data_IF_624507506181
#
_entry.id   IF_624507506181
#
_cell.length_a   1.000
_cell.length_b   1.000
_cell.length_c   1.000
_cell.angle_alpha   90.00
_cell.angle_beta   90.00
_cell.angle_gamma   90.00
#
_symmetry.space_group_name_H-M   'P 1'
#
loop_
_entity.id
_entity.type
_entity.pdbx_description
1 polymer ?
#
# COMPACT_ATOMS: atom_id res chain seq x y z
N UNK A 1 16.16 21.33 11.60
CA UNK A 1 15.69 21.37 10.73
C UNK A 1 14.60 21.05 10.27
N UNK A 2 13.76 21.30 8.96
CA UNK A 2 12.40 20.84 8.39
C UNK A 2 12.13 20.03 8.25
N UNK A 3 11.38 19.27 9.20
CA UNK A 3 10.70 17.51 9.09
C UNK A 3 9.52 16.93 7.96
N UNK A 4 10.55 17.19 6.84
CA UNK A 4 9.37 16.61 5.28
C UNK A 4 8.94 14.97 5.80
N UNK A 5 7.87 14.21 6.73
CA UNK A 5 7.96 12.94 7.57
C UNK A 5 6.94 12.26 6.95
N UNK A 6 5.62 13.12 6.32
CA UNK A 6 4.69 12.22 6.02
C UNK A 6 3.61 12.83 5.06
N UNK A 7 4.12 11.94 3.69
CA UNK A 7 3.85 12.23 2.73
C UNK A 7 3.42 11.35 1.56
N UNK A 8 1.71 10.88 1.36
CA UNK A 8 1.27 10.28 0.29
C UNK A 8 1.63 9.16 0.14
N UNK A 9 1.03 7.55 0.14
CA UNK A 9 -0.26 7.35 -0.24
C UNK A 9 -0.79 8.23 -1.25
N UNK A 10 -0.35 8.78 -2.16
CA UNK A 10 -1.22 8.97 -3.57
C UNK A 10 -0.30 8.22 -4.86
N UNK A 11 0.96 8.37 -4.43
CA UNK A 11 1.62 6.94 -5.17
C UNK A 11 1.29 5.97 -4.44
N UNK A 12 1.59 6.05 -3.09
CA UNK A 12 1.18 5.05 -2.26
C UNK A 12 -0.45 5.26 -2.34
N UNK A 13 -1.20 5.27 -3.02
CA UNK A 13 -2.61 4.83 -3.42
C UNK A 13 -2.69 4.30 -5.03
N UNK A 14 -2.33 4.85 -5.94
CA UNK A 14 -1.64 4.46 -7.27
C UNK A 14 -1.38 3.24 -7.28
N UNK A 15 -0.22 2.88 -6.30
CA UNK A 15 1.02 1.90 -6.48
C UNK A 15 0.77 1.17 -5.32
N UNK A 16 0.08 1.37 -3.85
CA UNK A 16 -1.08 0.50 -2.81
C UNK A 16 -2.01 -0.11 -3.93
N UNK A 17 -2.43 0.27 -4.92
CA UNK A 17 -3.43 -0.70 -5.91
C UNK A 17 -2.80 -1.37 -7.23
N UNK A 18 -1.31 -1.12 -7.11
CA UNK A 18 -0.60 -2.04 -7.60
C UNK A 18 0.11 -3.58 -6.84
N UNK A 19 -1.43 -3.71 -6.17
CA UNK A 19 -1.27 -4.96 -5.07
C UNK A 19 -3.01 -5.62 -5.27
N UNK A 20 -3.22 -6.07 -6.64
CA UNK A 20 -4.78 -6.84 -6.98
C UNK A 20 -4.57 -8.22 -7.90
N UNK A 21 -4.09 -9.16 -7.18
CA UNK A 21 -4.71 -10.54 -6.90
C UNK A 21 -5.46 -11.37 -8.25
N UNK A 22 -4.92 -12.59 -7.82
CA UNK A 22 -5.85 -13.95 -8.11
C UNK A 22 -4.75 -15.11 -8.71
N UNK A 23 -4.69 -16.01 -9.47
CA UNK A 23 -3.83 -17.55 -8.84
C UNK A 23 -3.07 -18.04 -9.76
N UNK A 24 -2.00 -18.80 -9.52
CA UNK A 24 -1.73 -20.06 -10.10
C UNK A 24 -0.73 -20.91 -8.86
N UNK A 25 -0.51 -22.49 -9.21
CA UNK A 25 0.58 -23.39 -8.79
C UNK A 25 2.12 -23.52 -9.43
N UNK A 26 2.94 -24.00 -8.26
CA UNK A 26 4.56 -23.56 -9.04
C UNK A 26 5.10 -22.56 -9.32
N UNK A 27 4.44 -21.14 -8.45
CA UNK A 27 4.72 -19.99 -9.03
C UNK A 27 6.37 -19.55 -8.20
N UNK A 28 7.00 -19.09 -9.51
CA UNK A 28 8.75 -18.50 -8.95
C UNK A 28 8.67 -17.55 -8.07
N UNK A 29 9.58 -17.52 -7.31
CA UNK A 29 9.98 -16.63 -5.90
C UNK A 29 10.16 -15.31 -6.66
N UNK A 30 9.37 -13.99 -6.26
CA UNK A 30 9.04 -12.79 -7.23
C UNK A 30 10.67 -11.73 -6.38
N UNK A 31 10.74 -12.21 -5.41
CA UNK A 31 11.84 -11.46 -4.01
C UNK A 31 12.48 -12.54 -3.28
N UNK A 32 13.82 -12.59 -3.28
CA UNK A 32 14.17 -13.78 -2.18
C UNK A 32 15.32 -12.64 -1.69
N UNK A 33 15.22 -12.76 -0.15
CA UNK A 33 16.06 -12.21 0.41
C UNK A 33 17.03 -12.92 1.43
N UNK A 34 17.95 -13.32 1.37
CA UNK A 34 19.38 -14.01 2.67
C UNK A 34 19.89 -13.21 3.59
N UNK A 35 19.64 -13.29 4.88
CA UNK A 35 19.97 -12.34 5.99
C UNK A 35 21.49 -13.06 6.63
N UNK A 36 22.35 -12.91 6.50
CA UNK A 36 23.57 -13.51 7.34
C UNK A 36 23.11 -13.88 8.81
N UNK A 37 22.98 -12.64 9.35
CA UNK A 37 22.46 -13.51 10.72
C UNK A 37 21.05 -13.61 10.84
N UNK A 38 20.44 -15.07 11.54
CA UNK A 38 19.23 -14.96 10.85
C UNK A 38 18.40 -14.29 12.74
N UNK A 39 17.31 -13.55 12.07
CA UNK A 39 16.34 -12.61 12.39
C UNK A 39 15.75 -13.88 13.87
N UNK A 40 15.72 -13.66 14.87
CA UNK A 40 14.86 -14.05 16.05
C UNK A 40 13.85 -13.48 17.03
N UNK A 41 12.47 -13.69 16.92
CA UNK A 41 11.62 -13.28 17.44
C UNK A 41 10.38 -14.10 17.93
N UNK A 42 10.33 -14.10 19.41
CA UNK A 42 9.64 -14.98 19.84
C UNK A 42 9.01 -16.33 19.75
N UNK A 43 10.52 -17.36 19.39
CA UNK A 43 10.50 -18.07 18.97
C UNK A 43 10.57 -18.68 17.54
N UNK A 44 10.13 -17.51 16.59
CA UNK A 44 10.56 -17.69 15.37
C UNK A 44 12.46 -17.17 14.99
N UNK A 45 13.02 -17.75 13.72
CA UNK A 45 14.03 -17.80 13.07
C UNK A 45 13.85 -17.79 12.11
N UNK A 46 14.21 -16.34 11.25
CA UNK A 46 14.11 -16.15 10.58
C UNK A 46 15.37 -15.98 9.50
N UNK A 47 16.41 -16.66 8.69
CA UNK A 47 17.27 -16.70 7.74
C UNK A 47 16.95 -16.27 6.45
N UNK A 48 16.03 -17.06 5.63
CA UNK A 48 15.82 -16.65 4.69
C UNK A 48 14.15 -16.34 4.58
N UNK A 49 13.86 -15.02 3.69
CA UNK A 49 12.32 -14.63 3.16
C UNK A 49 11.88 -14.43 2.00
N UNK A 50 10.80 -15.33 1.40
CA UNK A 50 10.47 -15.06 -0.42
C UNK A 50 9.78 -14.48 -0.32
N UNK A 51 9.00 -13.74 -0.75
CA UNK A 51 7.80 -13.45 -1.76
C UNK A 51 7.18 -13.69 -2.93
N UNK A 52 5.90 -14.48 -2.61
CA UNK A 52 5.25 -14.58 -4.25
C UNK A 52 4.70 -12.92 -4.68
N UNK A 53 4.77 -12.70 -6.01
CA UNK A 53 4.54 -11.43 -6.39
C UNK A 53 2.75 -10.99 -6.16
N UNK A 54 2.97 -10.20 -5.20
CA UNK A 54 1.40 -10.17 -5.08
C UNK A 54 0.83 -8.96 -6.12
N UNK A 55 0.85 -8.92 -7.42
CA UNK A 55 0.88 -8.25 -8.54
C UNK A 55 0.26 -9.59 -9.60
N UNK A 56 0.76 -10.85 -9.09
CA UNK A 56 1.09 -11.80 -10.08
C UNK A 56 -0.49 -12.33 -9.85
N UNK A 57 -1.41 -11.88 -11.14
CA UNK A 57 -3.22 -12.43 -10.87
C UNK A 57 -3.16 -14.25 -11.50
N UNK A 58 -2.10 -14.42 -11.55
CA UNK A 58 -1.54 -16.22 -11.58
C UNK A 58 -0.76 -16.87 -10.77
N UNK A 59 -1.13 -16.01 -9.49
CA UNK A 59 -0.38 -16.65 -8.49
C UNK A 59 -1.02 -16.24 -6.84
N UNK A 60 -1.37 -15.38 -6.48
CA UNK A 60 -2.20 -15.23 -5.03
C UNK A 60 -3.13 -14.01 -4.59
N UNK A 61 -4.26 -14.79 -4.74
CA UNK A 61 -5.60 -13.86 -3.97
C UNK A 61 -6.09 -13.19 -3.21
N UNK A 62 -6.40 -12.20 -2.93
CA UNK A 62 -6.98 -11.48 -2.06
C UNK A 62 -8.08 -10.25 -2.73
N UNK A 63 -9.61 -10.42 -1.65
CA UNK A 63 -10.82 -10.42 -2.73
C UNK A 63 -11.09 -9.49 -0.78
N UNK A 64 -11.63 -8.26 -1.08
CA UNK A 64 -12.25 -7.33 -0.04
C UNK A 64 -13.68 -7.40 -0.04
N UNK A 65 -14.81 -7.41 0.92
CA UNK A 65 -15.98 -7.71 1.13
C UNK A 65 -16.88 -6.66 1.56
N UNK A 66 -18.11 -7.19 1.12
CA UNK A 66 -19.55 -6.59 1.95
C UNK A 66 -19.28 -4.59 1.74
N UNK A 67 -20.14 -4.28 1.79
CA UNK A 67 -20.67 -3.11 1.07
C UNK A 67 -20.39 -1.54 2.17
N UNK A 68 -19.44 -1.49 3.36
CA UNK A 68 -19.02 -0.57 3.95
C UNK A 68 -17.38 -0.32 4.33
N UNK A 69 -17.40 -0.07 2.71
CA UNK A 69 -16.12 1.04 2.29
C UNK A 69 -16.74 1.91 0.94
N UNK A 70 -15.21 2.99 0.40
CA UNK A 70 -16.26 3.21 -0.61
C UNK A 70 -15.06 3.00 -1.88
N UNK A 71 -15.23 3.20 -2.84
CA UNK A 71 -14.53 3.11 -3.80
C UNK A 71 -14.42 3.87 -4.68
N UNK A 72 -12.90 4.28 -4.68
CA UNK A 72 -12.31 5.21 -5.41
C UNK A 72 -11.66 4.61 -6.63
N UNK A 73 -12.50 5.35 -8.19
CA UNK A 73 -12.13 4.63 -9.08
C UNK A 73 -10.55 4.33 -9.79
N UNK A 74 -10.33 3.31 -10.64
CA UNK A 74 -8.64 4.31 -11.29
C UNK A 74 -8.35 4.53 -12.49
N UNK A 75 -6.94 5.25 -13.14
CA UNK A 75 -7.31 5.35 -14.32
C UNK A 75 -6.85 4.21 -15.25
N UNK A 76 -8.14 4.18 -16.31
CA UNK A 76 -7.69 3.15 -16.98
C UNK A 76 -6.48 2.47 -17.33
N UNK A 77 -5.83 1.07 -16.99
CA UNK A 77 -4.62 0.82 -17.03
C UNK A 77 -4.54 0.08 -18.43
N UNK A 78 -2.95 0.37 -19.23
CA UNK A 78 -2.92 -0.70 -20.30
C UNK A 78 -1.67 -1.66 -19.84
N UNK A 79 -0.41 -1.23 -20.51
CA UNK A 79 0.74 -2.20 -19.87
C UNK A 79 1.37 -1.21 -18.70
N UNK A 80 1.17 -2.32 -17.51
CA UNK A 80 2.26 -2.29 -15.99
C UNK A 80 3.29 -2.66 -16.15
N UNK A 81 4.57 -1.89 -16.36
CA UNK A 81 5.61 -2.62 -16.40
C UNK A 81 6.38 -2.08 -14.85
N UNK A 82 7.47 -3.19 -14.16
CA UNK A 82 8.22 -2.97 -13.32
C UNK A 82 9.97 -3.52 -13.64
N UNK A 83 10.65 -2.36 -13.17
CA UNK A 83 12.12 -2.56 -13.69
C UNK A 83 12.59 -1.89 -12.04
N UNK A 84 13.91 -3.45 -11.98
CA UNK A 84 14.87 -2.93 -11.10
C UNK A 84 16.14 -3.04 -11.82
N UNK A 85 16.90 -2.09 -11.67
CA UNK A 85 18.06 -1.76 -12.08
C UNK A 85 19.19 -1.67 -11.14
N UNK A 86 20.59 -2.50 -11.06
CA UNK A 86 20.40 -3.51 -11.05
C UNK A 86 19.22 -4.70 -10.51
N UNK A 87 18.93 -5.79 -11.06
CA UNK A 87 17.91 -6.87 -10.48
C UNK A 87 18.32 -7.44 -8.90
N UNK A 88 19.71 -7.53 -8.43
CA UNK A 88 20.08 -7.54 -7.12
C UNK A 88 20.97 -6.68 -6.25
N UNK A 89 21.39 -7.03 -4.76
CA UNK A 89 21.89 -6.07 -4.38
C UNK A 89 22.05 -6.49 -3.28
N UNK A 90 23.45 -5.97 -2.45
CA UNK A 90 23.06 -6.02 -0.60
C UNK A 90 22.68 -4.70 0.08
N UNK A 91 21.31 -4.96 0.21
CA UNK A 91 20.29 -3.74 1.26
C UNK A 91 21.29 -3.84 2.86
N UNK A 92 21.80 -3.05 3.07
CA UNK A 92 22.05 -3.00 4.62
C UNK A 92 22.20 -4.49 4.85
N UNK A 93 23.22 -5.04 4.36
CA UNK A 93 23.69 -6.54 5.31
C UNK A 93 22.70 -7.44 4.23
N UNK A 94 21.06 -7.55 3.93
CA UNK A 94 20.93 -8.72 4.12
C UNK A 94 21.01 -8.75 1.74
N UNK A 95 21.43 -9.71 1.12
CA UNK A 95 21.89 -10.09 -0.41
C UNK A 95 20.02 -10.37 -0.45
N UNK A 96 19.74 -9.27 -1.70
CA UNK A 96 18.39 -9.10 -2.50
C UNK A 96 18.36 -9.24 -3.28
N UNK A 97 17.54 -10.32 -4.11
CA UNK A 97 17.20 -10.59 -5.55
C UNK A 97 15.31 -10.13 -5.93
N UNK A 98 15.50 -9.63 -7.13
CA UNK A 98 14.30 -9.17 -7.56
C UNK A 98 14.03 -9.73 -9.35
N UNK A 99 12.97 -10.07 -9.68
CA UNK A 99 12.55 -10.46 -11.08
C UNK A 99 12.78 -9.51 -11.76
N UNK A 100 14.16 -8.78 -12.36
CA UNK A 100 14.63 -7.55 -13.25
C UNK A 100 13.58 -7.01 -13.90
N UNK A 101 13.01 -7.71 -14.85
CA UNK A 101 12.09 -6.86 -15.61
C UNK A 101 10.52 -7.71 -15.60
N UNK A 102 9.61 -7.01 -15.29
CA UNK A 102 8.12 -8.11 -15.35
C UNK A 102 6.77 -6.86 -15.54
N UNK A 103 6.20 -7.40 -16.81
CA UNK A 103 5.31 -6.45 -17.57
C UNK A 103 3.81 -7.05 -17.06
N UNK A 104 2.54 -6.90 -16.63
CA UNK A 104 1.13 -7.30 -16.88
C UNK A 104 0.58 -6.20 -17.38
N UNK A 105 -0.86 -7.07 -17.62
CA UNK A 105 -2.24 -6.61 -18.61
C UNK A 105 -2.99 -5.74 -16.67
N UNK A 106 -2.92 -4.17 -17.35
CA UNK A 106 -3.62 -3.55 -16.19
C UNK A 106 -5.09 -3.94 -16.48
N UNK A 107 -5.51 -4.32 -17.42
CA UNK A 107 -6.93 -4.68 -17.69
C UNK A 107 -7.25 -5.74 -16.73
N UNK A 108 -6.70 -6.74 -16.07
CA UNK A 108 -6.64 -7.53 -15.04
C UNK A 108 -6.87 -6.81 -13.68
N UNK A 109 -6.98 -5.95 -13.34
CA UNK A 109 -7.00 -5.17 -12.47
C UNK A 109 -8.55 -4.63 -11.87
N UNK A 110 -8.81 -4.76 -10.47
CA UNK A 110 -9.77 -4.51 -10.43
C UNK A 110 -10.69 -2.92 -10.60
N UNK A 111 -11.60 -2.83 -10.88
CA UNK A 111 -12.12 -1.45 -11.33
C UNK A 111 -11.77 -0.16 -10.75
N UNK A 112 -11.46 -0.10 -9.21
CA UNK A 112 -11.43 0.69 -8.04
C UNK A 112 -11.19 0.06 -6.55
N UNK A 113 -10.78 1.08 -5.46
CA UNK A 113 -10.06 0.95 -4.73
C UNK A 113 -10.84 1.08 -2.99
N UNK A 114 -10.69 0.53 -2.54
CA UNK A 114 -11.83 -0.17 -1.22
C UNK A 114 -10.96 0.57 -0.18
N UNK A 115 -11.58 1.81 0.46
CA UNK A 115 -11.71 2.02 1.56
C UNK A 115 -12.38 2.31 2.68
N UNK A 116 -12.03 1.81 3.63
CA UNK A 116 -13.01 1.95 5.16
C UNK A 116 -13.24 3.37 5.73
N UNK A 117 -14.47 3.57 5.46
CA UNK A 117 -14.73 5.11 5.95
C UNK A 117 -15.33 4.83 7.78
N UNK A 118 -15.35 3.65 8.08
CA UNK A 118 -15.54 3.60 9.37
C UNK A 118 -14.82 2.22 10.12
N UNK A 119 -14.10 2.46 11.18
CA UNK A 119 -13.82 1.69 12.19
C UNK A 119 -14.23 0.28 12.10
N UNK A 120 -14.09 -0.77 11.16
CA UNK A 120 -14.39 -1.87 11.17
C UNK A 120 -13.41 -3.14 10.92
N UNK A 121 -13.12 -3.79 11.05
CA UNK A 121 -12.10 -5.29 10.62
C UNK A 121 -12.74 -6.02 9.33
N UNK A 122 -11.55 -5.23 7.97
CA UNK A 122 -12.44 -5.76 6.78
C UNK A 122 -13.38 -7.43 6.54
N UNK A 123 -14.04 -7.46 5.85
CA UNK A 123 -14.51 -9.13 5.47
C UNK A 123 -13.52 -9.03 4.21
N UNK A 124 -13.09 -9.79 3.81
CA UNK A 124 -12.38 -10.85 2.93
C UNK A 124 -12.03 -12.17 2.51
N UNK A 125 -11.53 -12.81 0.96
CA UNK A 125 -11.39 -13.76 1.15
C UNK A 125 -9.78 -13.95 0.93
N UNK A 126 -8.69 -14.61 1.21
CA UNK A 126 -7.41 -15.26 0.46
C UNK A 126 -7.52 -16.16 0.05
N UNK A 127 -7.12 -16.58 -1.64
CA UNK A 127 -6.78 -18.18 -2.40
C UNK A 127 -5.78 -17.97 -3.00
N UNK A 128 -4.62 -18.64 -1.90
CA UNK A 128 -3.51 -18.89 -2.57
C UNK A 128 -3.29 -20.88 -2.54
N UNK A 129 -3.71 -20.78 -3.80
CA UNK A 129 -4.37 -22.67 -3.87
C UNK A 129 -2.68 -23.53 -3.10
N UNK A 130 -3.40 -24.26 -2.64
CA UNK A 130 -2.38 -25.41 -2.29
C UNK A 130 -1.46 -25.27 -1.09
N UNK A 131 -1.67 -23.91 -0.56
CA UNK A 131 -0.54 -23.19 0.54
C UNK A 131 -1.64 -23.24 1.90
N UNK A 132 -0.76 -23.65 2.64
CA UNK A 132 -1.17 -23.70 4.23
C UNK A 132 -0.53 -22.04 4.97
N UNK A 133 -1.33 -21.71 5.98
CA UNK A 133 -0.33 -20.22 6.87
C UNK A 133 -1.48 -19.91 7.52
N UNK A 134 -0.76 -18.52 8.27
CA UNK A 134 -1.74 -17.34 8.70
C UNK A 134 -2.02 -16.40 8.25
N UNK A 135 -2.67 -15.83 8.31
CA UNK A 135 -3.43 -14.46 7.73
C UNK A 135 -3.96 -13.79 8.77
N UNK A 136 -2.93 -12.43 8.66
CA UNK A 136 -2.65 -11.45 9.47
C UNK A 136 -3.83 -9.75 8.75
N UNK A 137 -3.68 -9.16 9.78
CA UNK A 137 -4.24 -7.79 9.52
C UNK A 137 -3.39 -6.68 10.85
N UNK A 138 -2.05 -6.20 10.12
CA UNK A 138 -1.61 -5.33 11.12
C UNK A 138 -1.61 -3.63 10.77
N UNK A 139 -2.10 -3.13 11.86
CA UNK A 139 -2.03 -1.63 11.86
C UNK A 139 -0.34 -1.33 11.88
N UNK A 140 0.08 -0.81 10.57
CA UNK A 140 1.47 -0.24 10.18
C UNK A 140 1.65 0.99 11.26
N UNK A 141 2.70 1.09 12.47
CA UNK A 141 2.69 2.50 13.42
C UNK A 141 2.99 3.28 12.69
N UNK A 142 2.57 4.56 13.12
CA UNK A 142 2.93 5.68 13.06
C UNK A 142 4.58 6.46 13.42
N UNK A 143 5.02 6.47 12.82
CA UNK A 143 6.57 6.98 12.97
C UNK A 143 7.53 5.26 12.95
N UNK A 144 8.14 5.21 12.03
CA UNK A 144 9.30 4.21 11.86
C UNK A 144 10.39 4.57 12.55
N UNK A 145 11.00 4.62 13.45
CA UNK A 145 12.55 5.39 13.82
C UNK A 145 13.55 4.68 13.81
N UNK A 146 13.34 3.38 13.42
CA UNK A 146 14.23 2.17 12.52
C UNK A 146 14.25 1.96 11.38
N UNK A 147 12.90 2.34 10.26
CA UNK A 147 12.65 1.36 9.43
C UNK A 147 11.63 0.32 9.47
N UNK A 148 10.64 -0.31 8.56
CA UNK A 148 10.16 -1.29 8.47
C UNK A 148 11.14 -2.66 8.14
N UNK A 149 11.45 -3.19 9.39
CA UNK A 149 12.06 -4.66 9.17
C UNK A 149 11.25 -5.90 9.97
N UNK A 150 11.15 -7.06 9.55
CA UNK A 150 10.55 -8.33 9.86
C UNK A 150 10.28 -8.14 11.61
N UNK A 151 11.35 -7.87 12.49
CA UNK A 151 10.89 -7.70 13.89
C UNK A 151 9.98 -6.39 14.29
N UNK A 152 10.22 -5.42 13.80
CA UNK A 152 9.60 -4.29 13.72
C UNK A 152 7.85 -4.40 13.60
N UNK A 153 7.85 -5.08 12.19
CA UNK A 153 6.27 -5.67 12.02
C UNK A 153 5.77 -6.58 12.53
N UNK A 154 6.36 -7.79 13.25
CA UNK A 154 5.44 -8.65 14.11
C UNK A 154 5.74 -8.16 15.40
N UNK A 155 6.59 -6.57 16.01
CA UNK A 155 6.44 -5.66 16.84
C UNK A 155 4.85 -5.01 16.70
N UNK A 156 4.65 -4.19 15.50
CA UNK A 156 2.89 -3.50 15.11
C UNK A 156 2.37 -4.79 15.10
N UNK A 157 2.22 -6.12 14.54
CA UNK A 157 1.45 -6.94 15.14
C UNK A 157 1.15 -7.66 16.49
N UNK A 158 2.26 -7.32 17.07
CA UNK A 158 1.80 -7.27 19.03
C UNK A 158 1.32 -6.54 19.01
N UNK A 159 1.14 -5.05 19.04
CA UNK A 159 0.44 -3.46 19.65
C UNK A 159 -0.65 -3.23 19.04
N UNK A 160 -0.70 -4.01 17.76
CA UNK A 160 -2.16 -3.55 17.10
C UNK A 160 -1.99 -4.49 15.88
N UNK A 161 -2.55 -5.75 16.04
CA UNK A 161 -2.84 -7.18 15.29
C UNK A 161 -3.63 -8.57 15.57
N UNK A 162 -4.12 -8.76 13.96
CA UNK A 162 -5.13 -9.38 14.46
C UNK A 162 -4.87 -10.45 13.45
N UNK A 163 -4.56 -11.63 13.94
CA UNK A 163 -4.86 -13.05 13.49
C UNK A 163 -6.20 -14.08 13.31
N UNK A 164 -6.28 -14.28 11.97
CA UNK A 164 -7.43 -14.56 11.22
C UNK A 164 -7.37 -16.05 11.63
N UNK A 165 -8.39 -17.12 12.17
CA UNK A 165 -8.32 -18.64 12.19
C UNK A 165 -9.73 -18.93 11.22
N UNK A 166 -10.12 -20.32 10.78
CA UNK A 166 -11.33 -20.76 10.35
C UNK A 166 -12.92 -19.90 10.98
N UNK A 167 -12.87 -19.68 12.10
CA UNK A 167 -13.89 -19.53 13.20
C UNK A 167 -13.72 -18.38 14.27
N UNK A 168 -12.14 -17.92 14.20
CA UNK A 168 -12.05 -16.85 15.46
C UNK A 168 -11.01 -15.84 15.00
N UNK A 169 -10.63 -14.67 15.93
CA UNK A 169 -9.65 -13.50 15.79
C UNK A 169 -8.47 -13.93 16.90
N UNK A 170 -7.77 -13.84 16.63
CA UNK A 170 -6.69 -13.37 17.77
C UNK A 170 -5.81 -11.87 17.55
N UNK A 171 -7.17 -11.25 18.73
CA UNK A 171 -5.93 -9.31 18.77
C UNK A 171 -4.78 -9.86 19.94
N UNK A 172 -3.92 -8.98 19.28
CA UNK A 172 -2.64 -8.38 20.08
C UNK A 172 -2.75 -7.00 20.18
N UNK A 173 -2.33 -6.80 21.69
CA UNK A 173 -1.97 -5.21 21.70
C UNK A 173 -0.94 -5.37 22.82
N UNK A 174 -0.45 -3.83 22.92
CA UNK A 174 0.37 -3.75 23.91
C UNK A 174 0.10 -3.74 25.35
N UNK A 175 -1.26 -4.48 25.88
CA UNK A 175 -1.53 -4.83 27.19
C UNK A 175 -1.70 -6.37 27.42
N UNK A 176 -1.83 -7.19 25.97
CA UNK A 176 -1.69 -8.81 26.42
C UNK A 176 -2.67 -8.82 24.91
N UNK A 177 -2.88 -10.56 24.78
CA UNK A 177 -3.69 -11.07 23.63
C UNK A 177 -5.23 -11.08 24.56
N UNK A 178 -6.39 -11.23 23.48
CA UNK A 178 -7.57 -11.16 23.48
C UNK A 178 -7.92 -12.19 22.34
N UNK A 179 -8.61 -13.21 22.55
CA UNK A 179 -9.85 -13.90 21.38
C UNK A 179 -10.93 -13.90 21.58
N UNK A 180 -11.66 -14.18 19.98
CA UNK A 180 -12.80 -14.08 19.70
C UNK A 180 -13.45 -15.26 19.19
N UNK A 181 -14.61 -15.44 18.82
CA UNK A 181 -14.85 -16.58 18.08
C UNK A 181 -14.29 -17.78 18.61
N UNK A 182 -14.26 -19.61 17.76
CA UNK A 182 -14.61 -20.82 18.54
C UNK A 182 -13.13 -21.45 18.96
N UNK A 183 -11.86 -20.42 19.54
CA UNK A 183 -10.86 -20.66 19.76
C UNK A 183 -9.92 -21.11 21.15
N UNK A 184 -9.43 -21.95 21.13
CA UNK A 184 -9.42 -22.58 22.67
C UNK A 184 -7.47 -22.01 23.05
N UNK A 185 -7.63 -21.14 24.48
CA UNK A 185 -6.86 -20.69 24.85
C UNK A 185 -5.34 -21.49 24.91
N UNK A 186 -5.16 -22.46 24.56
CA UNK A 186 -4.15 -22.94 24.61
C UNK A 186 -3.82 -23.42 22.95
N UNK A 187 -3.97 -22.60 22.04
CA UNK A 187 -3.52 -22.52 21.30
C UNK A 187 -2.75 -21.27 20.70
N UNK A 188 -2.34 -20.53 21.51
CA UNK A 188 -1.86 -19.33 21.37
C UNK A 188 -0.88 -19.24 22.75
N UNK A 189 0.27 -18.23 22.60
CA UNK A 189 1.12 -18.12 23.77
C UNK A 189 1.73 -16.21 23.03
N UNK A 190 1.61 -15.43 24.19
CA UNK A 190 2.01 -14.03 24.03
C UNK A 190 3.42 -13.77 23.60
N UNK A 191 4.15 -15.17 24.45
CA UNK A 191 5.80 -15.15 24.36
C UNK A 191 6.40 -16.04 23.21
N UNK A 192 5.29 -16.98 22.50
CA UNK A 192 5.87 -17.76 21.33
C UNK A 192 5.06 -17.47 20.37
N UNK A 193 5.67 -16.97 19.68
CA UNK A 193 4.96 -16.98 18.48
C UNK A 193 5.08 -18.22 17.38
N UNK A 194 5.89 -18.58 17.11
CA UNK A 194 5.86 -19.59 16.33
C UNK A 194 5.06 -21.01 16.78
N UNK A 195 4.80 -21.17 18.09
CA UNK A 195 3.74 -21.81 18.60
C UNK A 195 2.35 -21.49 18.49
N UNK A 196 2.26 -20.05 18.15
CA UNK A 196 1.26 -19.27 17.77
C UNK A 196 0.61 -19.80 16.24
N UNK A 197 1.75 -19.33 15.22
CA UNK A 197 1.52 -19.94 13.83
C UNK A 197 1.23 -21.18 13.71
N UNK A 198 1.96 -22.17 14.47
CA UNK A 198 1.49 -23.57 13.90
C UNK A 198 0.80 -24.44 15.03
N UNK A 199 -0.31 -23.31 15.71
CA UNK A 199 -1.68 -23.67 16.13
C UNK A 199 -2.69 -22.94 15.42
N UNK A 200 -2.61 -22.33 14.50
CA UNK A 200 -3.87 -21.66 13.68
C UNK A 200 -3.61 -21.23 12.52
N UNK A 201 -2.84 -22.40 11.87
CA UNK A 201 -2.59 -22.89 10.31
C UNK A 201 -4.22 -22.66 9.68
N UNK A 202 -4.50 -22.06 8.60
CA UNK A 202 -5.50 -22.17 7.83
C UNK A 202 -5.41 -22.73 6.26
N UNK A 203 -6.11 -23.30 5.53
CA UNK A 203 -6.05 -23.74 3.88
C UNK A 203 -6.11 -22.10 3.38
N UNK A 204 -5.35 -21.46 2.70
CA UNK A 204 -5.31 -20.61 1.95
C UNK A 204 -5.94 -20.47 0.77
N UNK A 205 -6.45 -22.14 0.22
CA UNK A 205 -7.56 -22.29 -0.71
C UNK A 205 -8.90 -21.68 -0.41
N UNK A 206 -9.20 -20.59 -0.93
CA UNK A 206 -10.55 -20.32 -0.46
C UNK A 206 -11.26 -19.81 0.76
N UNK A 207 -9.93 -19.51 1.80
CA UNK A 207 -9.95 -19.21 2.85
C UNK A 207 -10.81 -18.10 2.87
N UNK A 208 -12.19 -17.56 4.43
CA UNK A 208 -13.17 -16.81 4.49
C UNK A 208 -13.02 -15.58 5.67
N UNK A 209 -12.51 -14.72 5.79
CA UNK A 209 -12.94 -14.08 6.92
C UNK A 209 -14.03 -13.17 6.84
N UNK A 210 -14.79 -13.17 8.33
CA UNK A 210 -15.71 -12.62 8.33
C UNK A 210 -15.82 -12.00 10.09
N UNK A 211 -15.61 -10.77 9.64
CA UNK A 211 -14.96 -9.96 10.58
C UNK A 211 -16.24 -9.53 11.56
N UNK A 212 -17.47 -9.14 11.18
CA UNK A 212 -18.04 -9.16 12.39
C UNK A 212 -18.91 -10.66 12.92
N UNK A 213 -18.69 -11.78 12.65
CA UNK A 213 -19.02 -12.91 12.93
C UNK A 213 -18.28 -13.61 13.58
N UNK A 214 -16.90 -13.23 13.33
CA UNK A 214 -15.73 -13.81 13.84
C UNK A 214 -15.55 -12.81 15.35
N UNK A 215 -15.71 -12.11 15.49
CA UNK A 215 -15.71 -10.94 16.58
C UNK A 215 -16.88 -10.95 17.35
N UNK A 216 -18.01 -11.90 17.16
CA UNK A 216 -19.65 -11.61 18.08
C UNK A 216 -19.93 -11.61 19.08
N UNK A 217 -18.75 -11.60 20.46
CA UNK A 217 -18.62 -12.12 21.66
C UNK A 217 -17.70 -10.64 21.94
N UNK A 218 -18.72 -9.80 23.23
CA UNK A 218 -18.06 -8.65 23.81
C UNK A 218 -17.47 -8.59 24.75
N UNK A 219 -16.49 -7.57 25.32
CA UNK A 219 -16.52 -6.79 24.10
C UNK A 219 -15.41 -5.95 22.49
N UNK A 220 -16.24 -5.65 22.20
CA UNK A 220 -15.44 -5.61 20.98
C UNK A 220 -14.45 -4.60 21.03
N UNK A 221 -13.31 -5.01 20.00
CA UNK A 221 -12.30 -4.03 19.76
C UNK A 221 -12.00 -3.82 18.67
N UNK A 222 -12.39 -2.41 18.40
CA UNK A 222 -12.66 -2.44 16.20
C UNK A 222 -10.73 -1.93 16.41
N UNK A 223 -10.78 -1.74 15.13
CA UNK A 223 -9.38 -1.07 14.67
C UNK A 223 -9.23 0.39 14.86
N UNK A 224 -8.35 0.72 14.87
CA UNK A 224 -8.12 2.12 14.84
C UNK A 224 -8.12 2.78 13.25
N UNK A 225 -8.31 4.12 13.70
CA UNK A 225 -8.25 4.54 11.88
C UNK A 225 -6.97 4.31 11.73
N UNK A 226 -6.18 4.44 10.37
CA UNK A 226 -4.96 4.38 10.45
C UNK A 226 -4.71 3.54 8.92
N UNK A 227 -3.28 2.91 8.72
CA UNK A 227 -3.06 2.30 7.59
C UNK A 227 -2.77 0.63 8.33
N UNK A 228 -3.36 -0.31 7.40
CA UNK A 228 -3.08 -1.44 7.84
C UNK A 228 -2.00 -2.59 6.96
N UNK A 229 -1.66 -3.47 6.91
CA UNK A 229 -1.32 -4.81 5.99
C UNK A 229 -2.03 -5.97 6.29
N UNK A 230 -2.97 -6.29 5.54
CA UNK A 230 -3.14 -7.38 5.46
C UNK A 230 -2.33 -8.41 4.11
N UNK A 231 -2.01 -9.49 4.99
CA UNK A 231 -1.28 -10.10 4.81
C UNK A 231 -1.25 -11.82 4.94
N UNK A 232 -0.87 -12.92 4.02
CA UNK A 232 -1.01 -13.85 4.16
C UNK A 232 0.77 -14.92 4.17
N UNK A 233 0.60 -15.07 5.30
CA UNK A 233 2.13 -16.09 5.37
C UNK A 233 2.70 -17.36 5.57
N UNK A 234 3.28 -18.13 5.15
CA UNK A 234 3.33 -19.17 5.72
C UNK A 234 5.04 -19.34 6.44
N UNK A 235 5.60 -19.83 7.45
CA UNK A 235 6.66 -19.71 7.89
C UNK A 235 7.65 -21.36 8.36
N UNK A 236 8.15 -21.69 7.62
CA UNK A 236 8.92 -23.36 7.83
C UNK A 236 10.52 -23.15 8.71
N UNK A 237 9.72 -23.60 9.65
CA UNK A 237 10.84 -23.43 11.00
C UNK A 237 12.00 -24.34 11.05
N UNK A 238 12.09 -25.48 9.95
CA UNK A 238 12.66 -26.43 9.16
C UNK A 238 13.70 -25.82 8.78
N UNK A 239 13.70 -24.72 7.57
CA UNK A 239 14.46 -24.16 6.92
C UNK A 239 14.84 -22.74 7.11
N UNK A 240 14.38 -22.17 8.70
CA UNK A 240 14.18 -20.90 8.96
C UNK A 240 14.27 -19.78 8.14
N UNK A 241 12.65 -20.41 6.79
CA UNK A 241 11.78 -19.76 5.83
C UNK A 241 10.78 -19.03 6.17
N UNK A 242 10.33 -17.56 6.17
CA UNK A 242 9.29 -16.94 6.15
C UNK A 242 8.79 -16.74 4.66
N UNK A 243 7.70 -17.27 4.17
CA UNK A 243 6.87 -17.18 2.70
C UNK A 243 5.93 -16.10 2.92
N UNK A 244 6.57 -14.96 2.11
CA UNK A 244 5.22 -13.90 2.01
C UNK A 244 4.06 -14.15 0.92
N UNK A 245 3.03 -14.98 1.23
CA UNK A 245 2.25 -15.51 0.27
C UNK A 245 1.33 -14.39 -0.15
N UNK A 246 0.95 -13.79 0.52
CA UNK A 246 -0.01 -12.18 -0.19
C UNK A 246 0.27 -11.09 0.89
N UNK A 247 -0.13 -9.87 0.18
CA UNK A 247 0.12 -8.98 0.95
C UNK A 247 -1.01 -7.70 -0.36
N UNK A 248 -2.00 -7.18 0.89
CA UNK A 248 -3.13 -5.84 0.46
C UNK A 248 -2.71 -5.05 1.52
N UNK A 249 -2.13 -3.77 1.02
CA UNK A 249 -2.65 -2.51 2.38
C UNK A 249 -4.02 -2.42 2.27
N UNK A 250 -4.46 -1.76 3.32
CA UNK A 250 -6.15 -1.74 3.80
C UNK A 250 -6.20 -0.06 4.12
N UNK A 251 -6.56 1.08 3.78
CA UNK A 251 -6.94 1.88 4.77
C UNK A 251 -8.41 1.92 5.38
N UNK A 252 -8.16 2.65 6.73
CA UNK A 252 -9.15 2.83 7.97
C UNK A 252 -9.24 3.84 8.09
N UNK A 253 -10.40 4.73 7.94
CA UNK A 253 -10.84 5.87 8.62
C UNK A 253 -11.71 6.13 9.65
N UNK A 254 -11.97 7.02 10.06
CA UNK A 254 -13.04 7.34 11.23
C UNK A 254 -14.16 8.61 10.87
N UNK A 255 -14.79 8.60 9.21
CA UNK A 255 -14.94 9.49 8.22
C UNK A 255 -14.27 9.72 7.40
N UNK A 256 -14.69 10.14 5.76
CA UNK A 256 -13.83 10.56 5.06
C UNK A 256 -13.94 11.97 4.52
N UNK A 257 -13.74 13.61 5.28
CA UNK A 257 -14.14 14.66 4.27
C UNK A 257 -14.10 14.58 2.65
N UNK A 258 -15.07 14.89 1.89
CA UNK A 258 -14.97 15.37 1.12
C UNK A 258 -13.79 15.94 0.07
N UNK A 259 -13.03 16.13 -0.97
CA UNK A 259 -12.44 17.19 -1.54
C UNK A 259 -13.27 17.99 -2.43
N UNK A 260 -12.32 19.29 -1.96
CA UNK A 260 -13.16 20.47 -2.72
C UNK A 260 -12.24 21.41 -4.03
N UNK A 261 -12.87 21.25 -5.41
CA UNK A 261 -12.17 21.59 -6.14
C UNK A 261 -12.63 23.37 -6.88
N UNK A 262 -12.22 24.19 -6.31
CA UNK A 262 -12.15 25.57 -6.15
C UNK A 262 -11.89 26.14 -7.90
N UNK A 263 -12.43 26.22 -9.01
CA UNK A 263 -11.89 26.88 -10.16
C UNK A 263 -11.72 28.15 -10.20
N UNK A 264 -10.77 28.89 -9.82
CA UNK A 264 -10.85 30.45 -10.08
C UNK A 264 -10.57 31.21 -11.23
N UNK A 265 -10.69 30.43 -12.70
CA UNK A 265 -10.62 30.82 -13.69
C UNK A 265 -8.90 31.14 -14.03
N UNK A 266 -8.08 31.25 -13.08
CA UNK A 266 -6.89 32.15 -12.84
C UNK A 266 -5.54 30.89 -12.00
N UNK A 267 -6.34 29.80 -12.14
CA UNK A 267 -5.48 28.65 -11.27
C UNK A 267 -6.90 28.17 -10.31
N UNK A 268 -6.66 27.09 -10.00
CA UNK A 268 -7.68 26.05 -9.32
C UNK A 268 -7.07 26.19 -7.83
N UNK A 269 -7.76 25.48 -6.46
CA UNK A 269 -7.42 24.73 -5.38
C UNK A 269 -8.30 23.66 -5.38
N UNK A 270 -7.32 22.52 -4.55
CA UNK A 270 -7.66 21.23 -4.03
C UNK A 270 -7.63 21.40 -2.27
N UNK A 271 -8.71 21.65 -1.70
CA UNK A 271 -8.74 21.16 -0.08
C UNK A 271 -10.02 20.25 -0.06
N UNK A 272 -10.35 20.25 1.33
CA UNK A 272 -11.18 19.27 2.28
C UNK A 272 -12.52 19.79 2.99
N UNK A 273 -13.64 19.53 3.06
CA UNK A 273 -14.78 20.02 3.37
C UNK A 273 -14.50 19.86 5.37
N UNK A 274 -13.52 19.69 5.95
CA UNK A 274 -13.57 19.57 7.21
C UNK A 274 -12.10 20.39 7.86
N UNK A 275 -11.93 20.46 9.23
CA UNK A 275 -11.04 20.57 9.78
C UNK A 275 -10.35 19.76 10.65
N UNK A 276 -9.03 19.37 10.76
CA UNK A 276 -7.81 18.49 10.98
C UNK A 276 -7.09 18.28 9.96
N UNK A 277 -7.17 18.56 8.15
CA UNK A 277 -5.89 17.96 7.09
C UNK A 277 -5.20 19.55 7.62
N UNK A 278 -3.55 18.81 7.78
CA UNK A 278 -2.89 20.42 7.79
C UNK A 278 -2.35 20.13 6.56
N UNK A 279 -2.05 19.53 5.45
CA UNK A 279 -1.27 18.72 4.74
C UNK A 279 -2.01 18.27 3.77
N UNK A 280 -2.01 18.48 2.46
CA UNK A 280 -2.34 17.72 1.10
C UNK A 280 -1.69 17.54 0.16
N UNK A 281 -1.65 16.94 -1.27
CA UNK A 281 -1.71 16.35 -2.54
C UNK A 281 -2.59 15.65 -3.15
N UNK A 282 -2.64 15.63 -4.54
CA UNK A 282 -3.30 15.45 -5.56
C UNK A 282 -2.76 15.45 -6.94
N UNK A 283 -3.39 14.50 -7.74
CA UNK A 283 -3.03 14.12 -8.87
C UNK A 283 -4.08 14.11 -9.78
N UNK A 284 -4.24 15.00 -10.93
CA UNK A 284 -5.27 15.36 -12.23
C UNK A 284 -4.61 14.17 -13.14
N UNK A 285 -5.49 13.58 -13.56
CA UNK A 285 -5.28 12.70 -15.07
C UNK A 285 -6.59 12.55 -16.19
N UNK A 286 -6.33 13.15 -17.14
CA UNK A 286 -7.48 12.91 -18.07
C UNK A 286 -8.15 11.75 -18.36
N UNK A 287 -9.47 11.58 -18.67
CA UNK A 287 -10.44 10.55 -18.20
C UNK A 287 -10.52 9.86 -19.68
N UNK A 288 -10.62 10.42 -20.67
CA UNK A 288 -10.50 10.02 -22.13
C UNK A 288 -9.11 9.09 -22.49
N UNK A 289 -8.17 8.86 -21.51
CA UNK A 289 -7.09 7.98 -22.05
C UNK A 289 -6.33 6.35 -21.06
N UNK A 290 -6.34 5.56 -21.66
CA UNK A 290 -5.30 4.36 -21.11
C UNK A 290 -4.06 4.79 -20.99
N UNK A 291 -3.29 4.80 -19.38
CA UNK A 291 -2.06 4.89 -19.28
C UNK A 291 -1.26 3.53 -18.80
N UNK A 292 -0.41 3.43 -19.98
CA UNK A 292 0.66 2.79 -19.31
C UNK A 292 1.48 3.21 -18.05
N UNK A 293 1.79 2.22 -17.26
CA UNK A 293 2.49 2.82 -16.01
C UNK A 293 3.49 1.85 -15.99
N UNK A 294 4.81 2.43 -15.63
CA UNK A 294 6.00 1.97 -15.79
C UNK A 294 6.96 2.61 -14.41
N UNK A 295 7.03 1.60 -13.61
CA UNK A 295 8.11 1.97 -12.32
C UNK A 295 9.32 1.43 -12.63
N UNK A 296 10.41 2.60 -12.49
CA UNK A 296 12.19 1.79 -12.56
C UNK A 296 12.21 2.14 -10.92
N UNK A 297 12.88 1.02 -10.71
CA UNK A 297 13.81 1.22 -9.08
C UNK A 297 15.31 1.14 -9.19
N UNK A 298 15.91 2.19 -9.03
CA UNK A 298 17.07 2.39 -9.04
C UNK A 298 17.39 1.74 -7.60
N UNK A 299 18.17 0.81 -7.66
CA UNK A 299 18.52 -0.44 -6.68
C UNK A 299 19.80 -0.37 -5.60
N UNK A 300 20.66 0.48 -6.42
CA UNK A 300 21.93 1.01 -5.46
C UNK A 300 21.24 2.19 -5.13
N UNK A 301 20.96 3.01 -6.00
CA UNK A 301 20.51 4.38 -5.05
C UNK A 301 19.09 4.37 -3.91
N UNK A 302 18.59 2.78 -3.92
CA UNK A 302 17.48 2.76 -2.81
C UNK A 302 18.21 2.17 -1.57
N UNK A 303 19.36 1.11 -1.70
CA UNK A 303 20.49 0.63 -0.67
C UNK A 303 21.21 1.65 -0.02
N UNK A 304 21.63 3.19 -0.58
CA UNK A 304 22.50 4.04 -0.35
C UNK A 304 20.95 4.79 0.29
N UNK A 305 19.67 4.67 0.33
CA UNK A 305 19.07 5.57 1.07
C UNK A 305 19.35 5.69 2.59
N UNK A 306 19.00 6.55 3.84
CA UNK A 306 19.60 6.77 4.91
C UNK A 306 18.01 5.47 5.91
N UNK A 307 18.31 5.44 6.81
CA UNK A 307 17.46 4.64 7.45
C UNK A 307 15.88 5.60 8.01
N UNK A 308 14.92 5.00 7.56
CA UNK A 308 13.89 5.50 7.61
C UNK A 308 13.68 6.22 9.41
N UNK A 309 13.87 7.33 9.74
CA UNK A 309 13.05 7.78 11.03
C UNK A 309 11.61 8.14 11.01
N UNK A 310 10.92 7.78 10.71
CA UNK A 310 9.76 8.09 11.29
C UNK A 310 9.08 7.46 9.56
N UNK A 311 8.13 7.93 9.07
CA UNK A 311 7.25 7.99 7.90
C UNK A 311 8.37 8.81 6.84
N UNK A 312 9.34 9.29 7.46
CA UNK A 312 9.90 9.88 6.82
C UNK A 312 10.34 9.52 5.24
N UNK A 313 10.55 8.29 5.03
CA UNK A 313 10.84 7.87 3.41
C UNK A 313 9.68 7.47 3.12
N UNK A 314 8.46 7.15 3.34
CA UNK A 314 7.36 7.29 2.54
C UNK A 314 7.40 8.83 1.58
N UNK A 315 7.72 9.71 2.58
CA UNK A 315 8.15 10.90 2.06
C UNK A 315 9.95 11.54 1.29
N UNK A 316 10.15 10.55 1.64
CA UNK A 316 11.54 10.63 0.85
C UNK A 316 11.16 9.74 -0.78
N UNK A 317 10.47 8.99 -0.66
CA UNK A 317 9.87 8.41 -1.68
C UNK A 317 8.56 9.52 -2.67
N UNK A 318 8.06 10.41 -2.29
CA UNK A 318 7.52 10.87 -2.16
C UNK A 318 8.66 12.53 -2.75
N UNK A 319 9.90 12.64 -2.14
CA UNK A 319 10.69 13.35 -2.35
C UNK A 319 10.84 13.14 -3.73
N UNK A 320 11.30 11.93 -4.37
CA UNK A 320 11.55 11.40 -5.76
C UNK A 320 10.39 11.64 -6.61
N UNK A 321 9.14 11.23 -6.05
CA UNK A 321 8.20 11.86 -6.88
C UNK A 321 7.82 13.42 -7.23
N UNK A 322 8.86 14.40 -6.56
CA UNK A 322 8.90 15.58 -6.76
C UNK A 322 9.63 16.01 -7.18
N UNK A 323 11.05 15.66 -7.12
CA UNK A 323 12.23 16.63 -7.35
C UNK A 323 13.11 15.50 -6.98
N UNK A 324 14.56 15.91 -8.28
CA UNK A 324 15.42 14.92 -8.73
C UNK A 324 16.57 13.40 -8.50
N UNK A 325 16.61 13.37 -6.82
CA UNK A 325 16.88 12.62 -6.32
C UNK A 325 16.32 11.82 -5.29
N UNK A 326 15.72 10.71 -5.67
CA UNK A 326 15.15 9.25 -5.30
C UNK A 326 15.04 8.08 -6.18
N UNK A 327 14.98 7.27 -5.34
CA UNK A 327 15.36 6.00 -6.36
C UNK A 327 14.25 4.97 -6.62
N UNK A 328 13.16 5.83 -7.02
CA UNK A 328 11.76 5.39 -7.85
C UNK A 328 11.19 6.48 -8.56
N UNK A 329 11.34 5.81 -10.03
CA UNK A 329 10.42 6.25 -11.04
C UNK A 329 9.26 6.08 -11.36
N UNK A 330 8.12 7.00 -11.31
CA UNK A 330 6.38 6.28 -12.11
C UNK A 330 6.09 7.17 -13.36
N UNK A 331 6.05 6.51 -14.67
CA UNK A 331 5.62 6.96 -15.36
C UNK A 331 4.69 6.26 -16.08
N UNK A 332 3.76 7.65 -15.84
CA UNK A 332 2.50 7.68 -16.54
C UNK A 332 1.86 7.89 -18.15
N UNK A 333 1.62 7.30 -19.54
CA UNK A 333 1.75 7.80 -20.06
C UNK A 333 0.86 6.69 -20.99
N UNK A 334 -0.34 7.60 -21.85
CA UNK A 334 -0.93 7.15 -22.66
C UNK A 334 -0.49 5.65 -23.73
N UNK A 335 -0.81 4.91 -24.32
CA UNK A 335 -0.12 4.42 -25.38
C UNK A 335 0.78 5.05 -26.71
N UNK A 336 1.86 4.35 -26.70
CA UNK A 336 2.12 5.35 -27.74
C UNK A 336 2.94 6.52 -27.60
N UNK A 337 3.00 7.45 -26.42
CA UNK A 337 2.68 8.66 -26.18
C UNK A 337 4.30 9.03 -25.66
N UNK A 338 5.17 9.59 -26.04
CA UNK A 338 6.75 9.46 -25.38
C UNK A 338 6.12 10.41 -23.82
N UNK A 339 6.58 10.45 -22.87
CA UNK A 339 6.86 10.76 -21.47
C UNK A 339 7.98 11.08 -21.46
N UNK A 340 8.60 12.53 -20.84
CA UNK A 340 10.39 12.76 -20.64
C UNK A 340 10.60 11.58 -19.54
N UNK A 341 10.91 11.30 -19.32
CA UNK A 341 12.01 9.84 -18.70
C UNK A 341 13.40 10.16 -17.94
N UNK A 342 13.75 11.46 -18.35
CA UNK A 342 15.09 12.28 -18.25
C UNK A 342 14.47 13.61 -17.47
N UNK A 343 13.60 13.58 -17.13
CA UNK A 343 12.93 14.55 -15.99
C UNK A 343 13.50 14.43 -14.76
N UNK A 344 14.05 13.29 -14.16
CA UNK A 344 14.62 13.36 -13.28
C UNK A 344 13.60 12.03 -12.68
N UNK A 345 13.84 11.41 -11.44
CA UNK A 345 12.75 10.35 -10.77
C UNK A 345 11.17 11.27 -10.09
N UNK A 346 10.37 10.52 -10.17
CA UNK A 346 9.29 10.98 -9.53
C UNK A 346 7.93 10.56 -10.28
N UNK A 347 7.06 11.31 -10.14
CA UNK A 347 5.76 10.81 -10.86
C UNK A 347 5.65 11.78 -11.91
N UNK A 348 6.30 11.25 -13.88
CA UNK A 348 6.04 11.59 -14.56
C UNK A 348 4.65 11.46 -15.12
N UNK A 349 4.24 12.43 -15.82
CA UNK A 349 2.43 12.14 -16.34
C UNK A 349 3.10 13.07 -17.73
N UNK A 350 2.40 12.15 -18.44
CA UNK A 350 2.76 12.77 -20.15
C UNK A 350 2.26 14.04 -20.69
N UNK A 351 2.71 15.06 -21.25
CA UNK A 351 2.40 16.70 -21.31
C UNK A 351 1.14 16.74 -22.21
N UNK A 352 0.13 16.99 -21.38
CA UNK A 352 -1.10 17.39 -22.21
C UNK A 352 -2.53 16.44 -21.07
N UNK A 353 -1.60 15.34 -20.43
CA UNK A 353 -2.28 14.27 -19.64
C UNK A 353 -2.52 14.26 -18.50
N UNK A 354 -1.69 14.98 -17.64
CA UNK A 354 -1.96 15.07 -16.27
C UNK A 354 -1.03 15.90 -15.48
N UNK A 355 -1.38 16.39 -14.60
CA UNK A 355 -0.07 16.56 -13.24
C UNK A 355 -0.56 16.27 -11.67
N UNK A 356 0.67 16.18 -10.95
CA UNK A 356 0.74 16.09 -10.23
C UNK A 356 1.02 17.41 -9.21
N UNK A 357 0.79 17.73 -7.91
CA UNK A 357 1.30 18.50 -6.69
C UNK A 357 1.00 18.40 -5.27
N UNK A 358 1.36 19.05 -4.28
CA UNK A 358 1.36 19.03 -2.94
C UNK A 358 1.67 20.26 -2.24
N UNK A 359 0.82 20.11 -1.15
CA UNK A 359 1.09 21.51 -0.29
C UNK A 359 1.58 21.11 1.38
N UNK A 360 2.46 22.20 2.11
CA UNK A 360 2.74 22.19 3.25
C UNK A 360 1.25 22.63 3.81
N UNK A 361 0.35 22.35 3.98
CA UNK A 361 -0.78 22.99 4.26
C UNK A 361 -2.71 22.53 3.88
N UNK A 362 -3.85 22.75 4.39
CA UNK A 362 -4.76 22.88 4.10
C UNK A 362 -5.52 23.14 3.06
N UNK A 363 -4.94 23.28 1.96
CA UNK A 363 -5.20 23.92 0.65
C UNK A 363 -3.89 24.13 -0.63
N UNK A 364 -3.97 23.39 -1.45
CA UNK A 364 -2.73 23.14 -2.78
C UNK A 364 -3.05 24.17 -3.87
N UNK A 365 -2.47 24.80 -4.22
CA UNK A 365 -2.91 26.20 -5.05
C UNK A 365 -2.29 25.48 -6.68
N UNK A 366 -3.10 25.15 -7.97
CA UNK A 366 -2.55 24.89 -9.00
C UNK A 366 -2.40 26.12 -10.02
N UNK A 367 -1.71 26.47 -10.02
CA UNK A 367 -1.11 27.74 -10.69
C UNK A 367 -1.67 27.79 -12.35
N UNK A 368 -2.11 29.02 -13.20
CA UNK A 368 -2.56 29.00 -14.49
C UNK A 368 -2.15 28.63 -15.29
N UNK A 369 -0.84 28.81 -15.40
CA UNK A 369 0.35 28.18 -16.44
C UNK A 369 0.77 26.64 -16.42
N UNK A 370 0.11 26.30 -15.31
CA UNK A 370 0.25 24.65 -14.84
C UNK A 370 -1.05 24.07 -15.53
N UNK A 371 -2.03 24.33 -15.38
CA UNK A 371 -3.36 24.30 -15.98
C UNK A 371 -3.60 24.48 -17.40
N UNK A 372 -2.75 25.28 -17.69
CA UNK A 372 -2.67 25.44 -19.06
C UNK A 372 -1.43 24.43 -19.90
N UNK A 373 -0.94 23.72 -19.13
CA UNK A 373 0.02 22.43 -19.68
C UNK A 373 -1.10 21.17 -20.30
N UNK A 374 -2.40 21.35 -19.98
CA UNK A 374 -3.24 20.34 -20.05
C UNK A 374 -3.74 20.31 -21.24
N UNK A 375 -4.34 18.99 -22.00
CA UNK A 375 -5.28 18.94 -23.14
C UNK A 375 -6.77 19.27 -22.07
N UNK A 376 -7.83 20.70 -23.17
CA UNK A 376 -9.04 20.53 -22.62
C UNK A 376 -9.91 18.92 -22.79
N UNK A 377 -10.37 19.12 -21.64
CA UNK A 377 -11.26 18.12 -21.08
C UNK A 377 -11.44 17.87 -20.09
N UNK A 378 -12.16 16.87 -19.50
CA UNK A 378 -12.23 16.05 -18.54
C UNK A 378 -11.40 14.95 -17.29
N UNK A 379 -11.09 15.18 -16.21
CA UNK A 379 -9.99 14.90 -15.36
C UNK A 379 -10.70 14.07 -14.21
N UNK A 380 -9.76 13.21 -14.62
CA UNK A 380 -9.74 12.97 -12.40
C UNK A 380 -8.98 12.94 -11.86
N UNK A 381 -9.50 13.93 -10.45
CA UNK A 381 -9.13 14.74 -9.36
C UNK A 381 -9.01 13.60 -8.35
N UNK A 382 -7.63 13.09 -8.33
CA UNK A 382 -7.32 12.28 -7.09
C UNK A 382 -7.04 13.43 -5.96
N UNK A 383 -7.12 13.75 -4.61
CA UNK A 383 -7.17 13.96 -3.94
C UNK A 383 -6.62 13.42 -1.88
N UNK A 384 -5.40 13.53 -1.52
CA UNK A 384 -5.21 12.97 -0.20
C UNK A 384 -5.26 14.11 0.61
N UNK A 385 -5.76 14.46 1.81
CA UNK A 385 -6.33 15.18 3.45
C UNK A 385 -4.79 14.27 4.38
N UNK A 386 -3.85 14.55 5.16
CA UNK A 386 -3.08 14.33 5.83
C UNK A 386 -3.20 15.17 7.43
N UNK A 387 -3.24 14.69 8.23
CA UNK A 387 -3.16 15.52 9.19
C UNK A 387 -2.15 14.61 10.24
N UNK A 388 -0.68 15.61 10.92
CA UNK A 388 0.33 14.78 11.19
C UNK A 388 0.62 13.35 10.33
N UNK A 389 1.10 12.45 11.00
CA UNK A 389 1.72 11.44 10.30
C UNK A 389 0.58 10.79 9.71
N UNK A 390 -1.11 10.75 9.65
CA UNK A 390 -1.86 9.80 9.70
C UNK A 390 -2.48 10.89 8.83
N UNK A 391 -3.50 9.81 7.44
CA UNK A 391 -4.52 9.87 6.72
C UNK A 391 -5.81 10.28 6.86
N UNK A 392 -6.51 11.29 7.00
CA UNK A 392 -7.65 11.34 7.07
C UNK A 392 -8.51 11.57 5.86
N UNK A 393 -8.48 11.15 4.57
CA UNK A 393 -8.89 11.45 3.73
C UNK A 393 -8.76 11.15 2.48
N UNK A 394 -9.04 10.56 1.83
CA UNK A 394 -8.40 10.28 0.34
C UNK A 394 -10.42 10.10 -0.75
N UNK A 395 -9.96 11.22 -1.67
CA UNK A 395 -11.31 11.37 -2.34
C UNK A 395 -11.13 11.82 -3.56
N UNK A 396 -12.09 11.45 -4.73
CA UNK A 396 -11.96 11.24 -5.96
C UNK A 396 -13.49 12.46 -6.50
N UNK A 397 -12.87 12.91 -7.89
CA UNK A 397 -13.62 13.67 -7.91
C UNK A 397 -13.41 13.92 -9.72
N UNK A 398 -14.34 14.45 -10.60
CA UNK A 398 -14.39 14.73 -12.33
C UNK A 398 -14.42 16.18 -12.17
N UNK A 399 -13.39 16.59 -12.85
CA UNK A 399 -12.96 18.21 -12.75
C UNK A 399 -13.04 18.13 -14.71
N UNK A 400 -13.54 19.74 -15.11
CA UNK A 400 -13.22 20.50 -16.23
C UNK A 400 -12.33 21.39 -16.59
N UNK A 401 -11.55 20.64 -17.06
CA UNK A 401 -10.24 21.57 -17.67
C UNK A 401 -10.82 22.88 -19.25
N UNK A 402 -10.99 24.08 -18.77
CA UNK A 402 -11.49 24.55 -20.45
C UNK A 402 -10.21 24.92 -20.57
N UNK A 403 -10.17 25.00 -22.55
CA UNK A 403 -8.89 25.15 -23.09
C UNK A 403 -9.06 26.98 -22.99
N UNK A 404 -7.84 27.09 -23.20
CA UNK A 404 -7.26 28.85 -22.88
C UNK A 404 -8.24 29.28 -24.29
N UNK A 405 -8.78 30.60 -23.69
CA UNK A 405 -9.67 31.22 -24.45
C UNK A 405 -8.44 32.56 -25.45
N UNK A 406 -9.06 32.33 -26.53
CA UNK A 406 -8.11 32.84 -27.61
C UNK A 406 -8.60 34.42 -27.91
#
# INVERSE_FOLDING_TARGET
MKSLTKYFLLVGVVVSLLFSVATAADAETYISMTIDDAAEYRGLRIATVDALDPLETETSLVTIQGDSHITIPHPAFGTITRAFDPASGTYRGVDVTVTENKSLDGSAFPGGYQIYTDRIIPNFTVNVPGWHGNVFLVKLPEGFDEGLNFTTFFEAAKEQGYLFTDDAIIYSNATGISAYGGINAHNYDIHDLNFTLARNEVNLTDFRADGERMMEIWPYTRPEAGRYLLTAINYDCASETLHVLAALPILILDGNPTAIWDDRGAGAIVSFDGEGVDRIAYILLGCDATYDLTMRVDTEALADQPIPSSMADLDSLLRAAAGEAGPVTYVLAPDGTPADVDAGPGIIIAEGYGLSGYADGPVAEIGAEALATLNPGTYALYALGMAGEEIVTVDYQEVEIQGASS
#
